data_IF_145283976381
#
_entry.id   IF_145283976381
#
_cell.length_a   1.000
_cell.length_b   1.000
_cell.length_c   1.000
_cell.angle_alpha   90.00
_cell.angle_beta   90.00
_cell.angle_gamma   90.00
#
_symmetry.space_group_name_H-M   'P 1'
#
loop_
_entity.id
_entity.type
_entity.pdbx_description
1 polymer ?
#
# COMPACT_ATOMS: atom_id res chain seq x y z
N UNK A 1 22.65 66.08 25.50
CA UNK A 1 23.20 64.69 25.57
C UNK A 1 22.43 63.77 26.82
N UNK A 2 22.17 63.18 27.01
CA UNK A 2 20.96 62.12 28.05
C UNK A 2 19.17 62.67 27.43
N UNK A 3 18.73 61.12 27.14
CA UNK A 3 17.39 60.93 27.50
C UNK A 3 16.70 60.33 26.32
N UNK A 4 17.60 59.12 25.82
CA UNK A 4 16.84 58.05 24.98
C UNK A 4 17.28 56.84 25.04
N UNK A 5 17.64 56.23 26.56
CA UNK A 5 18.53 54.85 27.16
C UNK A 5 17.10 54.24 28.11
N UNK A 6 16.22 53.63 26.99
CA UNK A 6 15.71 51.95 27.75
C UNK A 6 14.21 51.63 26.43
N UNK A 7 14.56 51.29 25.42
CA UNK A 7 13.72 50.49 24.67
C UNK A 7 14.47 49.69 24.06
N UNK A 8 15.33 48.62 24.16
CA UNK A 8 16.02 48.01 23.18
C UNK A 8 16.38 46.78 23.90
N UNK A 9 15.69 46.37 25.39
CA UNK A 9 15.91 44.67 26.09
C UNK A 9 14.59 44.21 26.11
N UNK A 10 14.03 43.90 24.94
CA UNK A 10 12.58 43.06 25.63
C UNK A 10 11.94 42.39 24.12
N UNK A 11 13.37 41.77 23.18
CA UNK A 11 12.69 41.13 22.09
C UNK A 11 13.55 39.81 21.54
N UNK A 12 14.23 39.65 22.71
CA UNK A 12 15.05 38.18 22.31
C UNK A 12 14.56 37.18 23.42
N UNK A 13 13.35 36.40 22.99
CA UNK A 13 12.57 35.47 24.09
C UNK A 13 11.69 34.98 23.49
N UNK A 14 11.94 34.38 21.97
CA UNK A 14 10.57 33.91 21.59
C UNK A 14 10.45 32.79 20.57
N UNK A 15 11.89 32.28 20.22
CA UNK A 15 11.56 31.85 18.81
C UNK A 15 12.11 30.26 18.64
N UNK A 16 12.40 29.70 19.78
CA UNK A 16 13.04 28.09 19.99
C UNK A 16 12.24 26.94 19.97
N UNK A 17 10.68 27.36 19.35
CA UNK A 17 9.41 26.18 20.05
C UNK A 17 8.75 25.95 18.51
N UNK A 18 9.66 26.26 17.58
CA UNK A 18 8.75 25.70 16.17
C UNK A 18 9.36 24.44 15.37
N UNK A 19 11.06 23.96 15.88
CA UNK A 19 11.10 22.99 15.19
C UNK A 19 10.60 21.84 16.06
N UNK A 20 10.24 21.73 17.29
CA UNK A 20 9.97 20.40 17.74
C UNK A 20 8.60 20.13 17.14
N UNK A 21 7.56 20.73 16.39
CA UNK A 21 6.29 20.72 16.10
C UNK A 21 5.60 19.79 15.10
N UNK A 22 7.00 20.48 14.44
CA UNK A 22 6.78 19.99 12.72
C UNK A 22 7.25 18.23 12.49
N UNK A 23 8.36 18.02 13.53
CA UNK A 23 8.88 16.31 13.87
C UNK A 23 7.60 15.13 14.22
N UNK A 24 6.82 16.15 15.21
CA UNK A 24 5.99 15.03 15.47
C UNK A 24 4.47 15.10 14.58
N UNK A 25 4.25 16.35 14.05
CA UNK A 25 2.98 16.02 12.89
C UNK A 25 3.26 15.57 11.57
N UNK A 26 4.44 15.31 11.14
CA UNK A 26 5.21 14.45 10.21
C UNK A 26 5.27 13.13 10.44
N UNK A 27 5.76 12.60 11.79
CA UNK A 27 5.35 11.45 12.12
C UNK A 27 4.28 10.79 12.11
N UNK A 28 3.39 11.67 12.43
CA UNK A 28 1.69 11.43 12.47
C UNK A 28 1.18 11.11 11.48
N UNK A 29 1.56 12.11 10.38
CA UNK A 29 0.99 11.84 8.94
C UNK A 29 1.87 10.63 8.25
N UNK A 30 2.95 10.63 8.05
CA UNK A 30 3.19 9.11 7.67
C UNK A 30 2.89 7.96 8.16
N UNK A 31 2.49 7.93 9.74
CA UNK A 31 2.10 6.38 10.34
C UNK A 31 0.83 6.28 9.76
N UNK A 32 0.13 7.47 9.46
CA UNK A 32 -1.31 7.43 9.13
C UNK A 32 -1.49 6.91 7.72
N UNK A 33 -0.46 7.59 7.27
CA UNK A 33 -0.55 6.80 5.40
C UNK A 33 0.26 5.83 5.29
N UNK A 34 1.16 5.21 6.55
CA UNK A 34 1.46 3.38 6.09
C UNK A 34 0.30 2.92 6.47
N UNK A 35 -0.58 2.79 7.66
CA UNK A 35 -1.24 2.49 7.97
C UNK A 35 -2.63 2.33 6.80
N UNK A 36 -2.92 3.43 6.17
CA UNK A 36 -4.12 3.56 5.21
C UNK A 36 -3.40 2.50 3.84
N UNK A 37 -2.58 2.85 3.78
CA UNK A 37 -1.99 1.76 2.57
C UNK A 37 -1.91 0.42 3.00
N UNK A 38 -1.48 -0.13 4.09
CA UNK A 38 -1.68 -1.47 4.38
C UNK A 38 -3.40 -1.71 4.80
N UNK A 39 -4.16 -0.80 5.03
CA UNK A 39 -5.57 -1.07 4.87
C UNK A 39 -6.21 -1.59 3.56
N UNK A 40 -5.55 -1.00 2.68
CA UNK A 40 -5.81 -0.71 1.20
C UNK A 40 -5.03 -1.88 0.41
N UNK A 41 -4.22 -2.76 1.33
CA UNK A 41 -3.65 -3.69 1.03
C UNK A 41 -4.40 -4.70 1.22
N UNK A 42 -4.90 -4.91 2.58
CA UNK A 42 -5.84 -5.85 3.34
C UNK A 42 -7.20 -5.91 2.70
N UNK A 43 -8.17 -5.11 1.98
CA UNK A 43 -8.64 -5.10 2.14
C UNK A 43 -8.94 -5.40 0.30
N UNK A 44 -7.28 -5.03 -0.61
CA UNK A 44 -7.95 -5.51 -2.05
C UNK A 44 -7.75 -7.55 -1.94
N UNK A 45 -6.73 -8.02 -0.68
CA UNK A 45 -5.99 -9.22 -0.60
C UNK A 45 -7.50 -9.88 -0.61
N UNK A 46 -8.12 -9.33 0.83
CA UNK A 46 -9.47 -10.03 0.96
C UNK A 46 -10.76 -10.08 0.08
N UNK A 47 -11.11 -8.97 -0.79
CA UNK A 47 -11.59 -8.73 -1.94
C UNK A 47 -11.27 -9.69 -3.26
N UNK A 48 -10.01 -10.24 -3.49
CA UNK A 48 -9.58 -10.82 -4.62
C UNK A 48 -9.53 -12.19 -4.48
N UNK A 49 -9.43 -12.90 -2.97
CA UNK A 49 -9.89 -14.30 -2.45
C UNK A 49 -10.98 -14.56 -2.41
N UNK A 50 -11.72 -13.79 -1.66
CA UNK A 50 -13.50 -13.74 -1.68
C UNK A 50 -14.00 -13.65 -3.29
N UNK A 51 -13.19 -13.43 -4.12
CA UNK A 51 -13.90 -13.17 -5.66
C UNK A 51 -13.53 -14.72 -6.26
N UNK A 52 -12.36 -15.62 -5.87
CA UNK A 52 -11.95 -16.83 -6.37
C UNK A 52 -12.89 -18.21 -5.80
N UNK A 53 -13.47 -18.99 -6.87
CA UNK A 53 -14.86 -20.22 -6.50
C UNK A 53 -13.33 -21.29 -6.14
N UNK A 54 -12.67 -21.04 -4.85
CA UNK A 54 -12.17 -21.95 -4.72
C UNK A 54 -11.95 -22.50 -3.83
N UNK A 55 -11.28 -23.61 -2.66
CA UNK A 55 -11.73 -24.05 -1.65
C UNK A 55 -10.92 -23.05 -0.43
N UNK A 56 -11.30 -23.22 0.98
CA UNK A 56 -10.71 -22.52 2.00
C UNK A 56 -9.54 -22.50 2.16
N UNK A 57 -8.60 -23.94 1.93
CA UNK A 57 -7.02 -24.37 1.28
C UNK A 57 -6.71 -23.61 0.96
N UNK A 58 -7.23 -23.33 -0.43
CA UNK A 58 -6.89 -23.12 -1.50
C UNK A 58 -6.53 -21.74 -1.04
N UNK A 59 -7.77 -20.71 -0.69
CA UNK A 59 -7.64 -19.61 -0.18
C UNK A 59 -6.69 -19.35 0.44
N UNK A 60 -6.34 -19.57 1.66
CA UNK A 60 -5.48 -19.57 2.75
C UNK A 60 -4.17 -19.28 1.96
N UNK A 61 -3.63 -20.17 1.32
CA UNK A 61 -2.82 -20.66 0.37
C UNK A 61 -2.30 -18.98 -0.53
N UNK A 62 -3.43 -18.84 -1.37
CA UNK A 62 -3.85 -17.57 -2.25
C UNK A 62 -3.13 -16.37 -1.75
N UNK A 63 -3.85 -16.52 -0.01
CA UNK A 63 -3.92 -15.15 0.69
C UNK A 63 -2.74 -14.85 1.18
N UNK A 64 -1.73 -15.94 1.43
CA UNK A 64 -0.30 -16.18 1.69
C UNK A 64 0.61 -15.37 1.13
N UNK A 65 0.65 -16.09 -0.03
CA UNK A 65 1.05 -15.66 -1.54
C UNK A 65 1.12 -13.81 -1.99
N UNK A 66 -0.42 -13.57 -1.84
CA UNK A 66 -0.56 -12.45 -1.98
C UNK A 66 0.48 -11.89 -0.81
N UNK A 67 0.21 -11.68 0.51
CA UNK A 67 1.07 -11.23 0.92
C UNK A 67 2.87 -11.17 1.00
N UNK A 68 3.38 -12.19 0.51
CA UNK A 68 4.71 -12.34 0.35
C UNK A 68 5.03 -11.51 -0.87
N UNK A 69 4.26 -11.37 -1.79
CA UNK A 69 4.34 -10.67 -3.02
C UNK A 69 4.09 -8.78 -2.54
N UNK A 70 3.57 -8.75 -2.04
CA UNK A 70 3.38 -7.11 -1.43
C UNK A 70 4.72 -6.94 -0.58
N UNK A 71 5.00 -7.98 -0.04
CA UNK A 71 6.59 -7.57 0.86
C UNK A 71 7.44 -7.38 0.44
N UNK A 72 7.84 -8.44 -0.19
CA UNK A 72 8.93 -8.25 -1.74
C UNK A 72 8.94 -7.23 -2.77
N UNK A 73 7.48 -6.85 -3.00
CA UNK A 73 7.57 -5.28 -3.94
C UNK A 73 7.73 -4.35 -3.05
N UNK A 74 7.15 -4.11 -2.10
CA UNK A 74 7.97 -3.43 -1.19
C UNK A 74 9.51 -3.35 -0.97
N UNK A 75 10.10 -4.35 -1.02
CA UNK A 75 11.48 -4.44 -0.48
C UNK A 75 11.88 -4.02 -1.78
N UNK A 76 11.66 -4.60 -3.12
CA UNK A 76 12.36 -3.73 -4.02
C UNK A 76 12.27 -2.62 -4.35
N UNK A 77 11.40 -1.60 -3.61
CA UNK A 77 11.14 -0.13 -3.81
C UNK A 77 12.04 0.61 -2.70
N UNK A 78 12.14 -0.49 -1.91
CA UNK A 78 13.19 0.23 -0.68
C UNK A 78 14.31 0.01 -0.84
N UNK A 79 14.89 -0.79 -1.86
CA UNK A 79 16.19 -1.38 -2.03
C UNK A 79 17.16 -0.16 -2.89
N UNK A 80 16.36 1.02 -3.16
CA UNK A 80 17.03 1.66 -3.78
C UNK A 80 17.86 1.95 -5.46
N UNK A 81 17.19 0.93 -5.80
CA UNK A 81 17.66 0.23 -7.14
C UNK A 81 17.97 1.11 -8.25
N UNK A 82 18.56 1.62 -9.34
CA UNK A 82 18.92 2.04 -10.40
C UNK A 82 17.33 1.02 -11.46
N UNK A 83 16.88 2.48 -11.85
CA UNK A 83 15.31 2.36 -12.40
C UNK A 83 14.85 0.95 -13.44
N UNK A 84 16.12 0.96 -14.54
CA UNK A 84 15.77 -0.67 -15.05
C UNK A 84 16.13 -1.68 -14.58
N UNK A 85 16.91 -1.95 -13.20
CA UNK A 85 17.18 -2.79 -12.24
C UNK A 85 15.74 -3.24 -11.33
N UNK A 86 15.20 -2.24 -11.21
CA UNK A 86 14.44 -1.93 -10.46
C UNK A 86 12.93 -2.97 -11.41
N UNK A 87 12.80 -2.20 -12.46
CA UNK A 87 11.97 -2.91 -13.43
C UNK A 87 12.17 -3.78 -13.67
N UNK A 88 12.99 -4.75 -13.95
CA UNK A 88 13.79 -5.92 -14.48
C UNK A 88 13.35 -7.44 -13.18
N UNK A 89 13.57 -6.45 -12.15
CA UNK A 89 13.44 -7.43 -10.95
C UNK A 89 12.19 -7.62 -10.14
N UNK A 90 11.45 -6.66 -10.46
CA UNK A 90 10.00 -6.35 -10.51
C UNK A 90 8.98 -7.31 -11.51
N UNK A 91 9.42 -7.32 -13.13
CA UNK A 91 9.37 -8.45 -13.87
C UNK A 91 9.44 -9.63 -13.61
N UNK A 92 10.61 -10.18 -12.93
CA UNK A 92 11.02 -11.38 -12.65
C UNK A 92 10.10 -11.78 -11.60
N UNK A 93 9.63 -10.91 -10.24
CA UNK A 93 8.73 -11.21 -9.15
C UNK A 93 7.22 -11.70 -9.68
N UNK A 94 6.91 -10.66 -10.70
CA UNK A 94 5.44 -10.87 -11.01
C UNK A 94 5.53 -12.23 -12.18
N UNK A 95 6.63 -12.70 -12.54
CA UNK A 95 6.63 -13.67 -13.39
C UNK A 95 6.33 -15.57 -12.28
N UNK A 96 7.61 -14.75 -11.05
CA UNK A 96 7.59 -16.58 -10.76
C UNK A 96 7.04 -16.47 -9.22
N UNK A 97 6.68 -15.56 -9.07
CA UNK A 97 6.38 -15.46 -7.36
C UNK A 97 5.31 -16.34 -6.86
N UNK A 98 3.88 -16.85 -8.45
CA UNK A 98 3.31 -17.82 -7.53
C UNK A 98 2.87 -18.70 -8.74
N UNK A 99 4.17 -19.13 -9.00
CA UNK A 99 4.58 -20.31 -10.35
C UNK A 99 4.19 -21.79 -9.55
N UNK A 100 4.20 -21.49 -8.24
CA UNK A 100 3.92 -23.00 -7.28
C UNK A 100 2.30 -22.94 -6.93
N UNK A 101 1.54 -21.54 -7.24
CA UNK A 101 0.44 -22.03 -7.02
C UNK A 101 -0.24 -22.97 -8.21
N UNK A 102 0.75 -23.25 -9.04
CA UNK A 102 0.27 -23.84 -10.60
C UNK A 102 -0.11 -25.73 -9.82
N UNK A 103 0.80 -25.72 -8.68
CA UNK A 103 0.00 -27.31 -7.92
C UNK A 103 -0.90 -27.43 -7.41
N UNK A 104 -1.47 -26.29 -6.95
CA UNK A 104 -2.75 -25.91 -6.32
C UNK A 104 -4.23 -25.63 -6.55
N UNK A 105 -3.64 -25.08 -7.73
CA UNK A 105 -4.89 -24.01 -8.17
C UNK A 105 -5.12 -24.18 -9.60
N UNK A 106 -6.10 -24.19 -10.46
CA UNK A 106 -6.45 -24.19 -11.58
C UNK A 106 -5.42 -22.92 -12.67
N UNK A 107 -5.12 -23.23 -13.79
CA UNK A 107 -4.36 -22.29 -14.32
C UNK A 107 -5.31 -20.86 -14.33
N UNK A 108 -6.77 -21.02 -14.26
CA UNK A 108 -7.67 -19.74 -14.63
C UNK A 108 -7.59 -18.91 -13.02
N UNK A 109 -7.77 -19.50 -12.26
CA UNK A 109 -6.90 -19.25 -10.99
C UNK A 109 -5.95 -18.20 -10.67
N UNK A 110 -5.10 -18.73 -11.03
CA UNK A 110 -3.80 -18.39 -11.18
C UNK A 110 -3.43 -17.50 -11.64
N UNK A 111 -4.16 -17.46 -13.26
CA UNK A 111 -4.21 -16.15 -13.91
C UNK A 111 -4.73 -14.80 -13.23
N UNK A 112 -6.37 -15.09 -12.83
CA UNK A 112 -6.84 -14.04 -12.16
C UNK A 112 -5.72 -13.69 -11.31
N UNK A 113 -5.05 -13.91 -10.19
CA UNK A 113 -4.60 -13.57 -9.41
C UNK A 113 -3.88 -12.94 -10.03
N UNK A 114 -2.94 -12.99 -10.81
CA UNK A 114 -1.79 -12.64 -11.55
C UNK A 114 -2.11 -11.13 -12.20
N UNK A 115 -3.51 -11.22 -12.84
CA UNK A 115 -3.96 -10.12 -13.70
C UNK A 115 -4.51 -9.17 -12.58
N UNK A 116 -4.66 -9.66 -11.25
CA UNK A 116 -5.47 -8.68 -10.56
C UNK A 116 -4.05 -7.96 -9.45
N UNK A 117 -3.25 -8.20 -9.62
CA UNK A 117 -1.63 -7.75 -8.62
C UNK A 117 -0.93 -6.85 -9.69
N UNK A 118 -1.36 -7.00 -11.29
CA UNK A 118 -0.65 -6.69 -12.67
C UNK A 118 -1.55 -4.76 -12.67
N UNK A 119 -2.82 -4.87 -12.54
CA UNK A 119 -3.62 -3.97 -12.50
C UNK A 119 -4.86 -4.12 -11.53
N UNK A 120 -4.45 -3.87 -10.46
CA UNK A 120 -4.92 -3.55 -9.48
C UNK A 120 -5.97 -2.46 -9.42
N UNK A 121 -6.06 -1.17 -10.03
CA UNK A 121 -7.03 0.18 -10.32
C UNK A 121 -7.99 -0.58 -11.29
N UNK A 122 -7.82 -1.24 -12.21
CA UNK A 122 -8.57 -1.78 -12.45
C UNK A 122 -9.73 -3.16 -12.11
N UNK A 123 -9.27 -3.75 -11.15
CA UNK A 123 -10.08 -4.60 -10.03
C UNK A 123 -10.97 -3.76 -9.46
N UNK A 124 -9.71 -2.77 -8.46
CA UNK A 124 -10.73 -1.40 -8.09
C UNK A 124 -11.69 -1.42 -8.63
N UNK A 125 -11.79 -0.55 -9.68
CA UNK A 125 -13.08 -0.49 -10.29
C UNK A 125 -13.89 -1.15 -10.66
N UNK A 126 -13.98 -2.45 -10.88
CA UNK A 126 -14.48 -3.81 -11.12
C UNK A 126 -15.56 -3.88 -10.18
N UNK A 127 -14.61 -4.04 -8.76
CA UNK A 127 -15.41 -4.32 -7.77
C UNK A 127 -16.08 -3.02 -6.99
N UNK A 128 -15.81 -2.19 -7.01
CA UNK A 128 -16.72 -1.12 -6.86
C UNK A 128 -18.33 -0.85 -7.96
N UNK A 129 -17.76 -1.29 -9.52
CA UNK A 129 -19.43 -1.08 -9.91
C UNK A 129 -20.08 -2.32 -9.10
N UNK A 130 -19.20 -3.38 -9.30
CA UNK A 130 -20.12 -4.90 -9.25
C UNK A 130 -20.78 -4.75 -7.58
N UNK A 131 -20.50 -4.35 -6.47
CA UNK A 131 -20.96 -3.74 -5.28
C UNK A 131 -22.02 -3.15 -5.07
N UNK A 132 -21.63 -1.86 -6.08
CA UNK A 132 -22.96 -0.89 -6.79
C UNK A 132 -24.16 -1.66 -6.93
N UNK A 133 -24.07 -2.67 -8.58
CA UNK A 133 -25.17 -3.43 -8.76
C UNK A 133 -25.63 -4.37 -7.95
N UNK A 134 -25.04 -4.89 -6.98
CA UNK A 134 -25.74 -5.77 -5.75
C UNK A 134 -26.75 -4.64 -5.11
N UNK A 135 -26.09 -3.65 -4.49
CA UNK A 135 -26.71 -3.13 -3.86
C UNK A 135 -28.42 -2.44 -4.21
N UNK A 136 -28.32 -2.49 -5.62
CA UNK A 136 -29.35 -1.69 -6.40
C UNK A 136 -30.32 -3.23 -6.94
N UNK A 137 -30.08 -4.00 -6.76
CA UNK A 137 -30.81 -5.75 -6.83
C UNK A 137 -31.54 -6.25 -5.78
N UNK A 138 -30.89 -5.73 -4.41
CA UNK A 138 -31.70 -5.86 -2.83
C UNK A 138 -32.78 -4.68 -2.59
N UNK A 139 -32.84 -4.16 -3.25
CA UNK A 139 -33.78 -2.48 -3.28
C UNK A 139 -35.13 -2.15 -4.51
#
# INVERSE_FOLDING_TARGET
MHRLILFFILFTLGTTAVVSQTSDSQKREMERYKEKLEEEKENFIQELVDSLEVDDFQKHIIKQKLYSYFDAKQELYEARLESYVLQEQLAELDRTHFADLKDICSEETIQKVQDAVQHPQEQIKKNKKNKRKRKKADN
#
